data_IF_908431621005
#
_entry.id   IF_908431621005
#
_cell.length_a   1.000
_cell.length_b   1.000
_cell.length_c   1.000
_cell.angle_alpha   90.00
_cell.angle_beta   90.00
_cell.angle_gamma   90.00
#
_symmetry.space_group_name_H-M   'P 1'
#
loop_
_entity.id
_entity.type
_entity.pdbx_description
1 polymer ?
#
# COMPACT_ATOMS: atom_id res chain seq x y z
N UNK A 1 11.12 -6.93 26.05
CA UNK A 1 12.34 -6.99 25.30
C UNK A 1 11.97 -7.12 23.59
N UNK A 2 11.54 -7.80 22.56
CA UNK A 2 11.53 -7.90 21.39
C UNK A 2 10.33 -7.15 21.15
N UNK A 3 8.98 -6.39 21.94
CA UNK A 3 8.17 -5.42 21.29
C UNK A 3 8.06 -4.35 21.63
N UNK A 4 9.48 -3.98 22.31
CA UNK A 4 9.95 -2.45 22.90
C UNK A 4 11.12 -1.85 21.75
N UNK A 5 11.49 -2.91 20.45
CA UNK A 5 12.17 -2.39 20.28
C UNK A 5 12.04 -2.02 18.90
N UNK A 6 11.08 -2.59 17.67
CA UNK A 6 10.17 -2.23 16.81
C UNK A 6 8.94 -1.21 16.89
N UNK A 7 8.55 -1.08 18.55
CA UNK A 7 8.01 0.24 18.51
C UNK A 7 8.86 1.75 18.71
N UNK A 8 9.89 1.58 19.12
CA UNK A 8 10.37 2.47 19.37
C UNK A 8 11.40 3.00 17.80
N UNK A 9 11.77 2.37 17.27
CA UNK A 9 12.02 2.29 15.94
C UNK A 9 10.72 3.00 14.80
N UNK A 10 9.35 2.81 15.23
CA UNK A 10 8.65 3.70 14.42
C UNK A 10 8.23 4.64 15.58
N UNK A 11 8.36 5.17 16.57
CA UNK A 11 7.82 5.70 17.36
C UNK A 11 9.09 7.05 17.06
N UNK A 12 10.67 6.28 16.97
CA UNK A 12 11.40 7.79 16.49
C UNK A 12 11.46 8.18 15.12
N UNK A 13 10.57 7.04 13.90
CA UNK A 13 10.69 7.81 12.69
C UNK A 13 9.71 8.21 13.22
N UNK A 14 8.49 8.29 13.92
CA UNK A 14 7.47 9.53 13.89
C UNK A 14 8.00 10.64 13.90
N UNK A 15 8.69 10.37 15.61
CA UNK A 15 8.92 11.90 16.02
C UNK A 15 9.98 12.23 14.87
N UNK A 16 10.89 12.33 14.57
CA UNK A 16 11.45 12.84 13.19
C UNK A 16 10.38 12.99 12.08
N UNK A 17 9.35 12.89 11.93
CA UNK A 17 8.18 13.10 10.81
C UNK A 17 7.39 13.93 11.44
N UNK A 18 7.08 14.27 12.30
CA UNK A 18 6.48 15.34 13.18
C UNK A 18 7.43 16.61 13.50
N UNK A 19 8.79 16.22 13.78
CA UNK A 19 9.77 17.19 14.11
C UNK A 19 10.10 17.79 12.53
N UNK A 20 10.54 17.42 11.46
CA UNK A 20 10.10 17.74 10.10
C UNK A 20 8.94 18.22 9.60
N UNK A 21 8.03 17.89 9.89
CA UNK A 21 6.88 18.68 9.65
C UNK A 21 6.39 19.84 10.16
N UNK A 22 7.44 20.27 11.56
CA UNK A 22 7.32 21.85 12.26
C UNK A 22 8.61 22.52 11.56
N UNK A 23 9.67 21.47 10.64
CA UNK A 23 10.84 22.46 10.18
C UNK A 23 10.25 23.13 8.89
N UNK A 24 9.71 22.31 8.37
CA UNK A 24 9.55 22.65 6.98
C UNK A 24 8.00 22.96 6.04
N UNK A 25 7.11 23.14 6.93
CA UNK A 25 6.52 24.19 6.44
C UNK A 25 5.43 23.16 5.44
N UNK A 26 4.09 22.62 6.53
CA UNK A 26 2.63 22.40 6.08
C UNK A 26 2.40 21.40 4.64
N UNK A 27 0.95 20.88 5.11
CA UNK A 27 1.08 20.50 3.56
C UNK A 27 1.76 20.47 2.70
N UNK A 28 2.01 19.86 1.22
CA UNK A 28 2.77 20.41 0.04
C UNK A 28 1.29 20.47 -0.93
N UNK A 29 1.30 21.52 -1.80
CA UNK A 29 0.18 21.72 -2.77
C UNK A 29 1.06 21.36 -3.95
N UNK A 30 0.37 20.57 -5.10
CA UNK A 30 1.13 20.11 -6.45
C UNK A 30 -0.06 20.27 -7.32
N UNK A 31 0.25 21.17 -8.31
CA UNK A 31 -0.50 21.52 -9.45
C UNK A 31 -0.32 20.88 -10.88
N UNK A 32 -1.35 20.23 -11.11
CA UNK A 32 -1.54 19.23 -12.16
C UNK A 32 -2.26 19.80 -13.32
N UNK A 33 -1.19 19.80 -14.81
CA UNK A 33 -2.21 20.39 -15.51
C UNK A 33 -2.54 18.82 -16.39
N UNK A 34 -3.78 19.02 -16.79
CA UNK A 34 -4.06 17.85 -17.59
C UNK A 34 -4.98 18.30 -18.74
N UNK A 35 -3.96 17.73 -19.87
CA UNK A 35 -4.87 18.28 -21.42
C UNK A 35 -4.46 17.14 -22.33
N UNK A 36 -5.30 17.29 -23.44
CA UNK A 36 -5.34 16.05 -24.32
C UNK A 36 -4.76 16.90 -25.25
N UNK A 37 -3.20 16.49 -26.17
CA UNK A 37 -2.65 16.49 -27.59
C UNK A 37 -3.52 16.33 -29.08
N UNK A 38 -4.26 17.50 -29.33
CA UNK A 38 -4.64 17.82 -30.55
C UNK A 38 -3.92 17.10 -31.46
N UNK A 39 -3.93 15.96 -31.65
CA UNK A 39 -3.15 15.60 -33.33
C UNK A 39 -3.92 15.91 -34.38
N UNK A 40 -2.81 16.69 -34.76
CA UNK A 40 -3.34 17.59 -36.42
C UNK A 40 -3.57 17.13 -37.24
N UNK A 41 -3.67 15.52 -37.66
CA UNK A 41 -4.64 15.03 -38.83
C UNK A 41 -5.58 14.44 -38.21
N UNK A 42 -6.57 14.77 -37.15
CA UNK A 42 -7.92 14.30 -36.55
C UNK A 42 -8.85 15.32 -36.81
N UNK A 43 -8.39 16.34 -36.62
CA UNK A 43 -9.06 17.61 -36.62
C UNK A 43 -9.50 17.71 -37.67
N UNK A 44 -9.09 17.54 -38.55
CA UNK A 44 -9.59 18.08 -40.27
C UNK A 44 -10.74 16.83 -40.73
N UNK A 45 -11.27 15.87 -40.57
CA UNK A 45 -12.44 15.24 -40.66
C UNK A 45 -13.55 15.17 -40.03
N UNK A 46 -14.39 15.68 -40.40
CA UNK A 46 -16.10 16.31 -39.40
C UNK A 46 -15.75 15.67 -37.80
N UNK A 47 -15.83 17.34 -37.73
CA UNK A 47 -16.01 17.94 -36.09
C UNK A 47 -16.24 16.81 -34.74
N UNK A 48 -14.66 16.07 -34.91
CA UNK A 48 -14.51 14.81 -34.12
C UNK A 48 -13.53 15.41 -33.03
N UNK A 49 -12.93 16.09 -32.63
CA UNK A 49 -12.21 16.69 -31.42
C UNK A 49 -12.50 16.82 -30.58
N UNK A 50 -13.19 16.47 -29.66
CA UNK A 50 -13.30 17.05 -28.63
C UNK A 50 -12.28 17.23 -27.42
N UNK A 51 -12.05 18.32 -27.00
CA UNK A 51 -10.90 18.59 -26.02
C UNK A 51 -11.32 18.34 -24.76
N UNK A 52 -10.53 18.03 -23.72
CA UNK A 52 -10.69 17.35 -22.79
C UNK A 52 -11.64 18.86 -22.09
N UNK A 53 -10.86 20.17 -22.22
CA UNK A 53 -11.75 20.86 -21.89
C UNK A 53 -13.15 21.41 -21.83
N UNK A 54 -13.49 21.11 -23.45
CA UNK A 54 -15.07 21.49 -23.70
C UNK A 54 -15.61 20.10 -23.49
N UNK A 55 -15.34 19.07 -23.20
CA UNK A 55 -15.68 17.45 -22.03
C UNK A 55 -16.19 18.31 -21.10
N UNK A 56 -15.48 18.31 -20.30
CA UNK A 56 -15.54 19.63 -19.06
C UNK A 56 -16.24 20.30 -18.84
N UNK A 57 -16.69 21.48 -19.44
CA UNK A 57 -17.91 22.25 -19.46
C UNK A 57 -19.39 21.43 -19.55
N UNK A 58 -19.34 20.61 -20.52
CA UNK A 58 -20.21 19.96 -21.03
C UNK A 58 -20.73 18.46 -19.51
N UNK A 59 -19.65 18.53 -18.84
CA UNK A 59 -20.02 17.09 -18.14
C UNK A 59 -19.12 17.04 -16.70
N UNK A 60 -19.29 18.58 -16.41
CA UNK A 60 -18.12 19.17 -14.85
C UNK A 60 -18.15 17.90 -14.32
N UNK A 61 -19.58 17.99 -13.29
CA UNK A 61 -19.60 16.90 -12.33
C UNK A 61 -19.05 15.54 -12.25
N UNK A 62 -19.42 15.01 -13.87
CA UNK A 62 -18.27 13.74 -13.88
C UNK A 62 -16.98 13.84 -14.15
N UNK A 63 -16.51 15.03 -14.90
CA UNK A 63 -15.38 15.05 -14.77
C UNK A 63 -14.59 15.09 -13.21
N UNK A 64 -15.20 16.06 -13.09
CA UNK A 64 -14.55 16.25 -11.47
C UNK A 64 -14.49 14.95 -10.65
N UNK A 65 -15.68 14.51 -10.54
CA UNK A 65 -15.23 12.82 -9.81
C UNK A 65 -14.52 12.03 -10.19
N UNK A 66 -14.31 11.92 -11.52
CA UNK A 66 -13.33 10.80 -12.59
C UNK A 66 -11.89 11.75 -12.19
N UNK A 67 -11.36 12.41 -12.03
CA UNK A 67 -10.13 13.23 -11.32
C UNK A 67 -10.37 13.04 -10.06
N UNK A 68 -11.37 13.49 -9.31
CA UNK A 68 -10.60 12.55 -7.66
C UNK A 68 -10.56 11.06 -7.69
N UNK A 69 -11.79 10.41 -8.08
CA UNK A 69 -11.19 8.72 -8.14
C UNK A 69 -9.69 8.61 -8.50
N UNK A 70 -9.25 9.31 -9.41
CA UNK A 70 -7.96 9.08 -10.18
C UNK A 70 -6.55 9.35 -9.31
N UNK A 71 -6.59 10.24 -8.61
CA UNK A 71 -5.70 11.54 -7.92
C UNK A 71 -5.81 10.95 -5.94
N UNK A 72 -7.18 10.58 -5.86
CA UNK A 72 -7.12 10.64 -4.40
C UNK A 72 -7.05 8.94 -3.91
N UNK A 73 -6.38 9.12 -2.75
CA UNK A 73 -6.04 7.95 -2.27
C UNK A 73 -6.42 7.92 -0.85
N UNK A 74 -7.12 6.72 -0.21
CA UNK A 74 -7.43 6.52 1.06
C UNK A 74 -6.35 6.13 1.94
N UNK A 75 -5.95 7.39 3.23
CA UNK A 75 -5.05 6.75 4.08
C UNK A 75 -5.58 5.42 5.10
N UNK A 76 -4.55 5.46 6.08
CA UNK A 76 -5.13 4.24 7.36
C UNK A 76 -6.12 5.03 7.89
N UNK A 77 -6.04 6.51 7.68
CA UNK A 77 -7.49 7.02 8.69
C UNK A 77 -8.49 7.24 8.12
N UNK A 78 -8.42 6.67 6.87
CA UNK A 78 -9.91 6.97 5.65
C UNK A 78 -9.76 8.01 5.24
N UNK A 79 -8.62 9.45 5.26
CA UNK A 79 -8.86 10.54 4.87
C UNK A 79 -8.45 10.30 3.43
N UNK A 80 -8.56 11.43 2.55
CA UNK A 80 -7.81 11.47 1.05
C UNK A 80 -6.37 12.07 1.24
N UNK A 81 -5.68 11.09 1.13
CA UNK A 81 -4.24 12.17 0.91
C UNK A 81 -3.67 11.11 -0.39
N UNK A 82 -3.13 11.73 -1.53
CA UNK A 82 -3.02 12.99 -1.79
C UNK A 82 -5.04 13.19 -2.22
N UNK A 83 -5.16 14.51 -1.30
CA UNK A 83 -6.53 15.68 -1.30
C UNK A 83 -6.52 16.55 -3.09
N UNK A 84 -7.60 16.38 -3.94
CA UNK A 84 -7.83 17.42 -4.37
C UNK A 84 -8.84 18.65 -4.16
N UNK A 85 -8.02 19.48 -3.69
CA UNK A 85 -8.66 21.10 -3.19
C UNK A 85 -9.50 21.84 -4.35
N UNK A 86 -8.56 21.73 -5.53
CA UNK A 86 -9.03 22.47 -6.41
C UNK A 86 -9.56 21.74 -7.53
N UNK A 87 -10.52 22.28 -8.80
CA UNK A 87 -10.13 22.22 -10.09
C UNK A 87 -10.19 23.04 -11.00
N UNK A 88 -9.32 23.78 -11.82
CA UNK A 88 -9.44 25.16 -12.10
C UNK A 88 -10.56 24.92 -13.59
N UNK A 89 -10.92 25.55 -14.44
CA UNK A 89 -11.57 26.10 -15.47
C UNK A 89 -10.70 26.64 -16.37
N UNK A 90 -10.71 26.00 -17.90
CA UNK A 90 -9.80 26.19 -19.00
C UNK A 90 -8.65 25.71 -19.51
N UNK A 91 -7.78 24.83 -18.87
CA UNK A 91 -6.75 23.42 -19.11
C UNK A 91 -6.73 22.94 -17.99
N UNK A 92 -8.14 22.49 -17.42
CA UNK A 92 -8.04 21.79 -16.06
C UNK A 92 -6.71 21.56 -15.19
N UNK A 93 -6.77 22.46 -14.58
CA UNK A 93 -5.75 22.66 -13.29
C UNK A 93 -6.03 22.23 -12.35
N UNK A 94 -5.58 20.75 -11.90
CA UNK A 94 -6.18 20.24 -10.32
C UNK A 94 -5.16 20.34 -9.31
N UNK A 95 -5.06 21.40 -8.51
CA UNK A 95 -4.63 21.72 -6.94
C UNK A 95 -4.52 20.56 -6.33
N UNK A 96 -3.77 19.44 -6.01
CA UNK A 96 -3.86 18.42 -5.18
C UNK A 96 -2.79 19.11 -3.64
N UNK A 97 -3.11 18.09 -2.79
CA UNK A 97 -2.56 18.65 -1.20
C UNK A 97 -2.39 16.89 -0.78
N UNK A 98 -1.03 17.65 -0.72
CA UNK A 98 -0.30 16.31 0.16
C UNK A 98 0.04 16.73 1.70
N UNK A 99 -0.83 15.93 2.70
CA UNK A 99 -0.81 16.11 4.43
C UNK A 99 0.36 15.44 4.67
N UNK A 100 0.43 14.29 4.00
CA UNK A 100 1.83 13.34 4.82
C UNK A 100 3.17 13.03 3.84
N UNK A 101 4.62 12.92 4.23
CA UNK A 101 5.85 13.05 3.55
C UNK A 101 5.61 11.61 2.52
N UNK A 102 4.85 10.63 3.14
CA UNK A 102 4.40 9.35 2.55
C UNK A 102 3.35 9.51 1.10
N UNK A 103 2.51 10.49 1.04
CA UNK A 103 1.94 10.81 0.13
C UNK A 103 2.80 11.62 -0.70
N UNK A 104 3.74 12.53 -0.33
CA UNK A 104 4.37 13.11 -1.48
C UNK A 104 5.42 12.42 -2.37
N UNK A 105 6.33 11.33 -1.67
CA UNK A 105 7.19 10.34 -2.20
C UNK A 105 5.91 9.27 -3.05
N UNK A 106 5.12 8.34 -2.57
CA UNK A 106 4.09 7.83 -3.50
C UNK A 106 4.06 8.50 -4.62
N UNK A 107 3.26 9.87 -4.80
CA UNK A 107 2.73 10.73 -5.31
C UNK A 107 3.70 11.11 -6.59
N UNK A 108 4.97 11.08 -6.20
CA UNK A 108 6.39 11.75 -7.19
C UNK A 108 6.74 10.70 -7.67
N UNK A 109 6.65 9.27 -7.24
CA UNK A 109 6.84 7.64 -7.56
C UNK A 109 5.67 7.46 -8.81
N UNK A 110 4.28 7.09 -8.27
CA UNK A 110 3.54 7.24 -9.11
C UNK A 110 3.44 8.29 -10.26
N UNK A 111 3.87 9.47 -10.25
CA UNK A 111 3.69 10.29 -11.37
C UNK A 111 5.13 9.59 -12.44
N UNK A 112 6.17 9.52 -11.33
CA UNK A 112 7.24 9.27 -12.46
C UNK A 112 7.51 7.44 -13.56
N UNK A 113 6.32 6.81 -12.56
CA UNK A 113 6.01 5.61 -13.08
C UNK A 113 4.71 5.71 -14.54
N UNK A 114 4.65 6.95 -14.63
CA UNK A 114 3.24 7.40 -15.37
C UNK A 114 1.78 6.66 -15.01
N UNK A 115 1.79 6.28 -13.45
CA UNK A 115 0.45 5.18 -13.10
C UNK A 115 -0.51 7.01 -12.86
N UNK A 116 -0.22 7.85 -12.27
CA UNK A 116 -0.91 9.02 -12.32
C UNK A 116 -1.72 9.00 -13.51
N UNK A 117 -0.86 9.15 -14.72
CA UNK A 117 -1.47 9.14 -15.81
C UNK A 117 -2.68 8.29 -16.80
N UNK A 118 -2.00 7.11 -16.36
CA UNK A 118 -2.69 5.63 -16.06
C UNK A 118 -4.13 5.53 -15.65
N UNK A 119 -4.39 6.15 -14.40
CA UNK A 119 -5.74 6.05 -13.68
C UNK A 119 -6.23 7.37 -13.74
N UNK A 120 -5.79 8.45 -14.71
CA UNK A 120 -6.66 9.27 -15.00
C UNK A 120 -7.51 8.78 -16.34
N UNK A 121 -6.76 8.49 -17.12
CA UNK A 121 -7.01 8.10 -18.35
C UNK A 121 -8.52 6.52 -18.28
N UNK A 122 -7.96 5.64 -16.95
CA UNK A 122 -8.91 4.71 -17.14
C UNK A 122 -10.09 5.11 -16.53
N UNK A 123 -10.28 6.21 -15.70
CA UNK A 123 -11.43 7.36 -14.97
C UNK A 123 -12.35 7.74 -15.79
N UNK A 124 -11.45 8.63 -16.53
CA UNK A 124 -12.19 9.39 -17.57
C UNK A 124 -12.51 8.85 -18.72
N UNK A 125 -12.05 7.24 -19.14
CA UNK A 125 -12.83 6.37 -19.98
C UNK A 125 -14.39 6.09 -19.78
N UNK A 126 -14.00 5.78 -18.42
CA UNK A 126 -15.50 5.29 -17.41
C UNK A 126 -16.82 6.24 -18.00
N UNK A 127 -16.53 7.43 -17.93
CA UNK A 127 -16.99 8.71 -18.70
C UNK A 127 -17.23 9.32 -19.47
N UNK A 128 -16.69 8.49 -20.78
CA UNK A 128 -17.33 8.13 -22.62
C UNK A 128 -16.02 9.19 -22.87
N UNK A 129 -14.95 9.75 -22.07
CA UNK A 129 -13.86 10.33 -22.91
C UNK A 129 -12.57 9.35 -22.92
N UNK A 130 -12.71 8.82 -24.08
CA UNK A 130 -11.46 7.81 -24.65
C UNK A 130 -10.77 9.03 -25.67
N UNK A 131 -9.79 9.26 -24.99
CA UNK A 131 -8.12 10.23 -25.21
C UNK A 131 -7.35 10.11 -24.95
N UNK A 132 -5.98 9.84 -25.60
CA UNK A 132 -4.94 10.32 -24.14
C UNK A 132 -4.60 11.41 -24.07
N UNK A 133 -3.97 11.64 -22.92
CA UNK A 133 -3.67 12.13 -21.78
C UNK A 133 -2.17 12.91 -21.86
N UNK A 134 -1.87 14.23 -21.48
CA UNK A 134 -0.85 14.92 -21.54
C UNK A 134 -0.96 15.45 -19.66
N UNK A 135 -0.26 14.77 -19.20
CA UNK A 135 -0.04 15.36 -17.67
C UNK A 135 1.01 15.83 -16.98
N UNK A 136 1.18 16.79 -16.57
CA UNK A 136 2.33 17.67 -16.18
C UNK A 136 2.25 18.53 -14.80
N UNK A 137 3.59 18.25 -14.10
CA UNK A 137 3.46 18.78 -13.00
C UNK A 137 4.10 20.38 -13.18
N UNK A 138 2.98 21.23 -12.78
CA UNK A 138 3.46 22.79 -13.23
C UNK A 138 3.98 23.56 -12.38
N UNK A 139 4.09 23.36 -10.93
CA UNK A 139 4.88 23.41 -9.58
C UNK A 139 6.26 22.15 -9.57
N UNK A 140 6.98 21.70 -10.61
CA UNK A 140 7.36 20.72 -10.56
C UNK A 140 8.61 20.95 -9.90
N UNK A 141 9.55 21.65 -9.70
CA UNK A 141 10.40 22.34 -9.21
C UNK A 141 10.56 22.31 -7.51
N UNK A 142 9.74 22.59 -7.16
CA UNK A 142 9.09 22.72 -5.72
C UNK A 142 8.45 21.14 -5.34
N UNK A 143 8.06 20.21 -6.06
CA UNK A 143 7.54 19.21 -6.04
C UNK A 143 8.59 18.62 -5.88
N UNK A 144 9.55 18.54 -6.56
CA UNK A 144 11.00 17.46 -7.09
C UNK A 144 11.78 18.12 -5.81
N UNK A 145 12.13 19.20 -5.65
CA UNK A 145 12.58 19.65 -4.07
C UNK A 145 12.56 19.01 -3.45
N UNK A 146 10.81 18.95 -3.05
CA UNK A 146 10.70 18.75 -1.46
C UNK A 146 10.48 17.09 -1.39
N UNK A 147 10.72 16.15 -2.73
CA UNK A 147 10.48 14.92 -2.50
C UNK A 147 11.97 14.49 -2.56
N UNK A 148 13.42 15.24 -2.99
CA UNK A 148 14.72 15.07 -2.54
C UNK A 148 15.15 15.37 -1.31
N UNK A 149 14.44 16.29 -0.61
CA UNK A 149 14.41 16.94 0.92
C UNK A 149 13.94 15.44 1.88
N UNK A 150 12.65 15.09 1.29
CA UNK A 150 12.29 14.04 2.20
C UNK A 150 12.76 12.69 1.96
N UNK A 151 13.47 12.69 0.90
CA UNK A 151 13.99 10.96 0.53
C UNK A 151 15.59 11.32 1.25
N UNK A 152 16.35 12.36 1.65
CA UNK A 152 17.58 12.83 2.17
C UNK A 152 17.43 12.88 3.84
N UNK A 153 16.29 12.62 4.40
CA UNK A 153 16.08 12.85 6.03
C UNK A 153 15.36 11.36 6.06
N UNK A 154 14.85 10.55 4.69
CA UNK A 154 14.49 8.71 5.45
C UNK A 154 15.89 7.91 5.34
N UNK A 155 17.09 8.66 4.23
CA UNK A 155 17.87 7.40 4.28
C UNK A 155 18.67 7.96 5.82
N UNK A 156 18.92 6.54 5.73
CA UNK A 156 20.18 6.63 7.59
C UNK A 156 21.16 7.38 7.07
N UNK A 157 21.52 8.61 7.88
CA UNK A 157 22.93 9.21 7.54
C UNK A 157 24.05 8.62 7.66
N UNK A 158 24.90 8.74 6.49
CA UNK A 158 26.35 7.24 6.22
C UNK A 158 27.30 7.83 6.91
N UNK A 159 27.30 8.81 7.89
CA UNK A 159 28.29 9.13 9.01
C UNK A 159 28.80 8.41 9.67
N UNK A 160 28.62 7.37 10.08
CA UNK A 160 29.08 6.24 10.79
C UNK A 160 30.09 5.09 10.67
N UNK A 161 30.50 4.97 9.61
CA UNK A 161 31.75 4.19 9.05
C UNK A 161 32.37 3.18 9.52
N UNK A 162 32.08 3.09 11.21
CA UNK A 162 32.48 1.67 11.64
C UNK A 162 31.36 1.44 12.80
N UNK A 163 30.97 0.05 12.31
CA UNK A 163 30.59 -0.89 13.28
C UNK A 163 28.80 -1.20 13.22
N UNK A 164 29.11 -1.21 11.47
CA UNK A 164 27.38 -1.82 11.22
C UNK A 164 27.47 -2.97 10.49
N UNK A 165 28.54 -3.42 9.79
CA UNK A 165 28.70 -4.79 8.93
C UNK A 165 28.71 -6.00 9.65
N UNK A 166 29.35 -6.09 10.78
CA UNK A 166 29.19 -7.19 11.62
C UNK A 166 28.31 -7.45 12.13
N UNK A 167 27.23 -6.25 13.01
CA UNK A 167 26.11 -6.51 13.51
C UNK A 167 24.96 -7.01 12.67
N UNK A 168 25.09 -6.74 10.89
CA UNK A 168 24.23 -7.39 10.06
C UNK A 168 24.01 -9.09 9.96
N UNK A 169 25.58 -9.60 10.05
CA UNK A 169 25.97 -10.99 9.44
C UNK A 169 25.63 -11.62 10.71
N UNK A 170 25.90 -11.21 11.78
CA UNK A 170 25.40 -11.93 13.53
C UNK A 170 23.63 -11.99 13.54
N UNK A 171 23.24 -10.64 13.39
CA UNK A 171 21.96 -10.79 13.19
C UNK A 171 21.19 -12.14 12.56
N UNK A 172 21.18 -12.07 10.87
CA UNK A 172 21.07 -12.86 10.01
C UNK A 172 21.46 -14.26 10.63
N UNK A 173 23.13 -14.23 10.97
CA UNK A 173 23.28 -15.76 10.97
C UNK A 173 22.31 -16.21 12.41
N UNK A 174 21.52 -15.46 13.22
CA UNK A 174 20.87 -15.96 14.35
C UNK A 174 19.52 -15.93 13.65
N UNK A 175 19.46 -14.84 12.82
CA UNK A 175 17.83 -15.10 12.24
C UNK A 175 17.74 -16.69 12.01
N UNK A 176 18.75 -17.05 10.82
CA UNK A 176 18.74 -18.23 9.83
C UNK A 176 18.63 -19.62 11.07
N UNK A 177 19.47 -19.38 11.90
CA UNK A 177 19.94 -20.65 13.26
C UNK A 177 18.44 -20.65 14.12
N UNK A 178 17.70 -19.51 14.09
CA UNK A 178 16.31 -19.47 14.98
C UNK A 178 15.21 -20.02 13.75
N UNK A 179 15.24 -20.29 12.93
CA UNK A 179 15.10 -20.61 11.73
C UNK A 179 14.89 -22.12 11.61
N UNK A 180 16.30 -22.54 11.45
CA UNK A 180 16.68 -23.84 11.87
C UNK A 180 15.97 -24.49 12.88
N UNK A 181 15.99 -24.11 14.22
CA UNK A 181 15.05 -24.70 15.17
C UNK A 181 14.00 -24.59 15.14
N UNK A 182 13.02 -23.87 14.31
CA UNK A 182 11.91 -23.70 14.50
C UNK A 182 11.15 -25.10 13.49
N UNK A 183 12.07 -25.15 12.28
CA UNK A 183 11.32 -26.11 11.32
C UNK A 183 11.95 -27.85 11.91
N UNK A 184 12.48 -27.65 13.11
CA UNK A 184 12.84 -29.08 14.07
C UNK A 184 11.72 -28.93 14.83
N UNK A 185 11.44 -27.76 15.67
CA UNK A 185 10.24 -28.02 15.89
C UNK A 185 8.96 -28.53 15.34
N UNK A 186 8.72 -27.94 14.17
CA UNK A 186 7.54 -28.25 13.61
C UNK A 186 7.95 -29.37 13.17
N UNK A 187 8.76 -30.34 13.21
CA UNK A 187 8.91 -31.99 13.01
C UNK A 187 8.70 -32.62 14.05
N UNK A 188 9.00 -31.71 15.43
CA UNK A 188 9.03 -33.06 16.13
C UNK A 188 7.13 -33.09 16.83
N UNK A 189 6.74 -31.51 16.72
CA UNK A 189 4.91 -31.26 16.94
C UNK A 189 4.11 -32.28 16.20
N UNK A 190 4.64 -32.21 14.33
CA UNK A 190 4.22 -33.22 13.38
C UNK A 190 3.96 -34.82 13.64
N UNK A 191 4.80 -35.22 14.14
CA UNK A 191 5.21 -36.40 14.72
C UNK A 191 4.47 -36.84 15.93
N UNK A 192 4.55 -35.60 17.16
CA UNK A 192 3.68 -35.89 18.34
C UNK A 192 1.72 -35.78 17.64
N UNK A 193 2.07 -35.04 16.88
CA UNK A 193 0.40 -34.99 16.39
C UNK A 193 -0.29 -36.00 15.54
N UNK A 194 0.91 -37.12 15.33
CA UNK A 194 0.84 -38.55 14.59
C UNK A 194 0.23 -39.49 16.03
N UNK A 195 1.79 -39.62 16.77
CA UNK A 195 0.98 -40.18 17.99
C UNK A 195 -0.40 -39.80 18.87
N UNK A 196 -0.66 -38.85 18.51
CA UNK A 196 -1.69 -38.32 19.46
C UNK A 196 -3.00 -38.88 18.88
N UNK A 197 -2.91 -39.02 17.39
CA UNK A 197 -4.14 -39.31 16.56
C UNK A 197 -4.31 -40.95 16.29
N UNK A 198 -2.87 -41.74 16.64
CA UNK A 198 -2.70 -43.00 16.86
C UNK A 198 -3.22 -43.38 18.43
N UNK A 199 -3.06 -42.69 19.27
CA UNK A 199 -3.56 -42.95 20.65
C UNK A 199 -4.74 -42.67 20.74
N UNK A 200 -4.91 -41.60 20.22
CA UNK A 200 -7.09 -41.50 19.91
C UNK A 200 -7.66 -42.38 19.60
N UNK A 201 -7.33 -42.91 18.44
CA UNK A 201 -7.87 -44.16 17.72
C UNK A 201 -7.94 -45.60 18.77
N UNK A 202 -6.38 -45.59 19.09
CA UNK A 202 -6.29 -46.57 20.27
C UNK A 202 -7.72 -46.98 21.44
N UNK A 203 -8.13 -45.93 22.11
CA UNK A 203 -8.98 -45.35 22.92
C UNK A 203 -10.39 -45.56 22.14
N UNK A 204 -10.44 -44.82 21.17
CA UNK A 204 -11.89 -45.52 20.72
C UNK A 204 -12.04 -47.19 20.30
N UNK A 205 -11.15 -47.32 19.97
CA UNK A 205 -11.02 -49.43 19.51
C UNK A 205 -10.77 -49.91 21.10
N UNK A 206 -10.60 -49.36 22.27
CA UNK A 206 -10.74 -49.53 23.80
C UNK A 206 -12.11 -49.78 24.58
N UNK A 207 -12.74 -48.71 24.27
CA UNK A 207 -13.97 -48.29 24.31
C UNK A 207 -14.90 -48.91 24.02
N UNK A 208 -15.03 -49.36 22.26
CA UNK A 208 -16.04 -50.35 21.66
C UNK A 208 -15.81 -51.21 22.64
N UNK A 209 -14.38 -52.24 22.75
CA UNK A 209 -14.15 -53.41 23.95
C UNK A 209 -14.94 -53.68 24.93
N UNK A 210 -14.66 -52.29 25.41
CA UNK A 210 -15.27 -52.17 26.80
C UNK A 210 -16.96 -52.20 26.73
N UNK A 211 -17.40 -51.73 26.26
CA UNK A 211 -18.76 -51.49 25.83
C UNK A 211 -18.80 -53.05 25.43
N UNK A 212 -18.74 -53.72 24.16
CA UNK A 212 -19.14 -54.84 24.33
C UNK A 212 -18.90 -56.30 25.51
N UNK A 213 -17.72 -55.94 26.42
CA UNK A 213 -17.75 -56.90 27.50
C UNK A 213 -18.98 -56.07 28.65
N UNK A 214 -19.61 -54.61 28.55
CA UNK A 214 -20.48 -54.71 29.22
C UNK A 214 -21.58 -55.84 28.96
N UNK A 215 -22.12 -55.36 27.57
CA UNK A 215 -23.48 -55.96 26.99
C UNK A 215 -23.17 -57.33 27.03
N UNK A 216 -21.78 -58.00 27.01
CA UNK A 216 -21.58 -59.93 27.54
C UNK A 216 -21.83 -60.22 29.30
N UNK A 217 -21.66 -58.68 30.12
CA UNK A 217 -21.74 -59.33 31.80
C UNK A 217 -23.05 -58.82 31.64
N UNK A 218 -24.04 -58.14 31.10
CA UNK A 218 -25.33 -57.38 31.69
C UNK A 218 -26.25 -58.94 30.38
N UNK A 219 -25.54 -59.93 29.51
CA UNK A 219 -26.44 -60.77 29.57
C UNK A 219 -26.56 -61.97 30.03
N UNK A 220 -25.28 -62.18 31.21
CA UNK A 220 -25.34 -63.21 31.65
C UNK A 220 -25.76 -63.02 33.47
N UNK A 221 -26.67 -61.89 33.62
CA UNK A 221 -27.46 -61.95 34.60
C UNK A 221 -28.72 -62.00 34.29
N UNK A 222 -29.44 -62.82 32.95
CA UNK A 222 -30.67 -62.75 32.58
C UNK A 222 -31.26 -64.13 32.71
N UNK A 223 -30.57 -65.08 33.30
CA UNK A 223 -30.58 -66.37 32.94
C UNK A 223 -30.99 -66.61 34.58
#
# INVERSE_FOLDING_TARGET
>A
MARESTAVGAEAARAALEASASITGGALSVSLKIDNPIVAGVALAAGAAVTLGAFYLRYRWKTENAIRNSLERMNAIGAADPEVINIEEGSIIVKLRCHTPQSVLQFVKDFKEKKVKRRLEEELKKIGFDKELEVTIVNGQEVFQREQELRSLLEPQEDVKVTVEEVSLEEMKRHEEAMKRLEERFKEMKEGAKMHQEAMKRLEEREKSLEEREKSLEGNYLC
#
